data_IF_001604089418
#
_entry.id   IF_001604089418
#
_cell.length_a   1.000
_cell.length_b   1.000
_cell.length_c   1.000
_cell.angle_alpha   90.00
_cell.angle_beta   90.00
_cell.angle_gamma   90.00
#
_symmetry.space_group_name_H-M   'P 1'
#
loop_
_entity.id
_entity.type
_entity.pdbx_description
1 polymer ?
#
# COMPACT_ATOMS: atom_id res chain seq x y z
N UNK A 1 9.99 -1.73 0.84
CA UNK A 1 9.26 -1.38 -0.15
C UNK A 1 8.48 0.05 0.39
N UNK A 2 8.99 1.80 -0.90
CA UNK A 2 9.08 3.04 -0.20
C UNK A 2 7.85 3.27 -1.64
N UNK A 3 7.10 4.36 -1.82
CA UNK A 3 6.52 4.48 -2.61
C UNK A 3 6.97 4.88 -3.79
N UNK A 4 8.20 5.10 -3.90
CA UNK A 4 8.85 5.18 -5.05
C UNK A 4 8.70 3.96 -6.24
N UNK A 5 9.76 2.55 -4.68
CA UNK A 5 9.41 1.73 -5.53
C UNK A 5 8.30 0.76 -6.36
N UNK A 6 7.00 1.32 -5.68
CA UNK A 6 5.72 1.18 -6.35
C UNK A 6 5.37 1.78 -7.03
N UNK A 7 5.88 3.13 -7.47
CA UNK A 7 5.62 3.84 -8.74
C UNK A 7 6.33 3.64 -9.73
N UNK A 8 7.30 2.83 -9.87
CA UNK A 8 8.56 1.99 -10.50
C UNK A 8 7.83 0.55 -11.28
N UNK A 9 7.59 0.02 -9.85
CA UNK A 9 7.02 -1.21 -10.45
C UNK A 9 5.32 -1.40 -11.23
N UNK A 10 4.66 -0.24 -10.48
CA UNK A 10 3.79 -0.06 -11.49
C UNK A 10 3.62 0.59 -12.77
N UNK A 11 4.70 1.25 -13.23
CA UNK A 11 4.88 2.56 -14.17
C UNK A 11 3.60 3.39 -14.12
N UNK A 12 3.64 3.95 -12.68
CA UNK A 12 2.72 5.09 -12.73
C UNK A 12 3.58 6.33 -12.16
N UNK A 13 2.92 7.37 -12.12
CA UNK A 13 3.48 8.71 -11.21
C UNK A 13 3.36 8.29 -10.04
N UNK A 14 5.01 8.95 -8.97
CA UNK A 14 4.83 9.06 -7.81
C UNK A 14 3.53 8.96 -6.67
N UNK A 15 3.24 10.59 -7.62
CA UNK A 15 2.06 10.96 -7.44
C UNK A 15 1.02 10.10 -7.15
N UNK A 16 0.30 9.51 -8.17
CA UNK A 16 -0.66 8.25 -8.39
C UNK A 16 -0.03 7.50 -7.25
N UNK A 17 1.10 6.20 -7.00
CA UNK A 17 1.25 5.41 -6.01
C UNK A 17 1.16 6.47 -4.87
N UNK A 18 1.07 7.45 -4.33
CA UNK A 18 0.77 7.76 -2.99
C UNK A 18 -0.46 8.26 -2.78
N UNK A 19 -1.30 8.48 -3.62
CA UNK A 19 -2.76 8.57 -3.91
C UNK A 19 -3.21 7.38 -3.48
N UNK A 20 -2.72 6.43 -4.54
CA UNK A 20 -3.67 4.79 -4.19
C UNK A 20 -3.23 4.48 -2.72
N UNK A 21 -1.62 4.01 -2.55
CA UNK A 21 -1.54 3.98 -1.02
C UNK A 21 -1.97 4.81 0.19
N UNK A 22 -2.66 5.47 -0.32
CA UNK A 22 -3.75 6.60 1.23
C UNK A 22 -4.73 6.22 0.89
N UNK A 23 -5.52 6.26 -0.46
CA UNK A 23 -6.74 5.38 -0.37
C UNK A 23 -6.92 3.88 0.33
N UNK A 24 -5.86 3.02 0.31
CA UNK A 24 -5.43 1.61 0.40
C UNK A 24 -5.44 1.73 2.38
N UNK A 25 -4.87 2.70 2.81
CA UNK A 25 -4.50 2.72 4.15
C UNK A 25 -6.03 3.20 4.19
N UNK A 26 -6.56 3.97 3.84
CA UNK A 26 -7.93 4.98 4.48
C UNK A 26 -9.03 3.82 4.18
N UNK A 27 -8.86 3.10 3.45
CA UNK A 27 -9.76 2.12 3.40
C UNK A 27 -9.86 0.66 4.25
N UNK A 28 -8.37 0.76 5.06
CA UNK A 28 -7.85 -0.41 5.69
C UNK A 28 -7.60 -1.57 5.17
N UNK A 29 -6.98 -1.81 4.30
CA UNK A 29 -6.28 -3.27 3.24
C UNK A 29 -4.79 -3.23 3.41
N UNK A 30 -4.26 -2.05 3.51
CA UNK A 30 -2.69 -1.75 3.95
C UNK A 30 -2.83 -1.00 5.14
N UNK A 31 -1.48 -1.37 5.79
CA UNK A 31 -0.87 -0.90 6.88
C UNK A 31 0.61 -0.61 6.50
N UNK A 32 1.15 0.53 7.13
CA UNK A 32 2.76 0.55 7.11
C UNK A 32 2.94 0.34 8.43
N UNK A 33 3.78 -0.77 8.80
CA UNK A 33 4.71 -1.01 9.79
C UNK A 33 6.08 -1.00 9.61
N UNK A 34 6.92 -0.62 10.97
CA UNK A 34 7.89 -0.40 10.80
C UNK A 34 8.20 0.87 10.87
N UNK A 35 9.36 1.21 11.55
CA UNK A 35 10.19 2.11 11.63
C UNK A 35 9.61 3.58 10.17
N UNK A 36 10.20 4.56 10.69
CA UNK A 36 9.98 5.79 9.06
C UNK A 36 10.96 5.12 7.93
N UNK A 37 12.38 4.49 8.67
CA UNK A 37 13.25 4.58 7.33
C UNK A 37 13.15 2.91 6.93
N UNK A 38 13.00 1.69 7.76
CA UNK A 38 12.69 0.96 7.44
C UNK A 38 10.98 -0.23 7.31
N UNK A 39 10.39 0.68 7.41
CA UNK A 39 8.98 0.07 7.45
C UNK A 39 8.29 -0.46 5.87
N UNK A 40 7.85 -1.05 5.95
CA UNK A 40 6.91 -1.83 4.75
C UNK A 40 5.37 -1.60 4.68
N UNK A 41 4.96 -1.53 3.58
CA UNK A 41 3.49 -1.98 3.48
C UNK A 41 3.15 -3.37 3.62
N UNK A 42 2.49 -3.30 4.79
CA UNK A 42 1.86 -4.82 4.90
C UNK A 42 -0.06 -4.83 4.22
N UNK A 43 -0.50 -6.02 3.62
CA UNK A 43 -1.46 -5.92 3.31
C UNK A 43 -2.18 -6.80 4.77
N UNK A 44 -3.31 -6.18 5.07
CA UNK A 44 -4.76 -6.33 6.16
C UNK A 44 -5.61 -7.12 5.59
N UNK A 45 -4.87 -8.58 5.57
CA UNK A 45 -6.19 -9.68 4.81
C UNK A 45 -8.06 -9.38 5.77
N UNK A 46 -8.35 -8.23 4.70
CA UNK A 46 -9.74 -8.02 5.36
C UNK A 46 -11.02 -9.05 4.03
N UNK A 47 -10.51 -9.29 2.99
CA UNK A 47 -11.05 -9.59 2.13
C UNK A 47 -10.97 -11.09 1.81
N UNK A 48 -10.90 -12.19 3.14
CA UNK A 48 -11.33 -13.08 3.04
C UNK A 48 -12.82 -13.71 3.31
N UNK A 49 -13.75 -13.03 2.84
CA UNK A 49 -15.45 -12.96 2.80
C UNK A 49 -15.25 -12.42 1.38
N UNK A 50 -15.80 -13.19 0.48
CA UNK A 50 -16.80 -14.46 0.27
C UNK A 50 -16.31 -15.14 -1.10
N UNK A 51 -15.67 -16.12 -0.97
CA UNK A 51 -15.92 -16.88 -2.19
C UNK A 51 -16.94 -18.08 -1.60
N UNK A 52 -18.29 -17.71 -2.31
CA UNK A 52 -19.72 -18.67 -1.98
C UNK A 52 -20.41 -18.38 -3.47
#
# INVERSE_FOLDING_TARGET
MSARDIATYWNVTEKTARRDIKDLQERNYIRYEGALKNGRYVVIDTDRKQEK
#
